data_IF_873360560934
#
_entry.id   IF_873360560934
#
_cell.length_a   1.000
_cell.length_b   1.000
_cell.length_c   1.000
_cell.angle_alpha   90.00
_cell.angle_beta   90.00
_cell.angle_gamma   90.00
#
_symmetry.space_group_name_H-M   'P 1'
#
loop_
_entity.id
_entity.type
_entity.pdbx_description
1 polymer ?
#
# COMPACT_ATOMS: atom_id res chain seq x y z
N UNK A 1 0.43 -3.20 7.25
CA UNK A 1 -0.64 -3.12 5.99
C UNK A 1 -1.35 -4.34 5.01
N UNK A 2 -0.38 -5.28 4.67
CA UNK A 2 -0.53 -6.16 4.03
C UNK A 2 -1.70 -6.86 3.83
N UNK A 3 -2.30 -7.23 5.30
CA UNK A 3 -3.38 -7.82 5.66
C UNK A 3 -4.37 -7.01 5.07
N UNK A 4 -4.20 -6.12 5.36
CA UNK A 4 -5.56 -4.67 4.81
C UNK A 4 -6.08 -5.10 3.16
N UNK A 5 -4.59 -4.86 2.52
CA UNK A 5 -4.47 -4.82 0.96
C UNK A 5 -5.52 -6.20 0.42
N UNK A 6 -4.85 -7.37 1.19
CA UNK A 6 -5.50 -8.56 1.68
C UNK A 6 -6.99 -8.69 1.18
N UNK A 7 -7.28 -8.56 2.32
CA UNK A 7 -8.84 -8.52 2.65
C UNK A 7 -9.72 -7.63 2.03
N UNK A 8 -8.85 -6.42 1.67
CA UNK A 8 -9.59 -5.41 0.47
C UNK A 8 -9.87 -6.33 -1.11
N UNK A 9 -9.04 -7.24 -0.86
CA UNK A 9 -9.26 -7.96 -2.62
C UNK A 9 -8.11 -7.03 -3.13
N UNK A 10 -7.30 -6.51 -2.99
CA UNK A 10 -6.41 -5.09 -3.54
C UNK A 10 -4.89 -6.47 -4.05
N UNK A 11 -5.21 -6.95 -5.35
CA UNK A 11 -3.84 -7.54 -5.96
C UNK A 11 -2.68 -6.75 -4.97
N UNK A 12 -2.25 -7.39 -4.60
CA UNK A 12 -0.35 -7.11 -4.68
C UNK A 12 0.63 -7.54 -4.93
N UNK A 13 1.26 -7.05 -6.24
CA UNK A 13 2.41 -7.37 -6.99
C UNK A 13 3.50 -7.72 -5.75
N UNK A 14 4.62 -8.69 -6.74
CA UNK A 14 6.03 -8.78 -5.13
C UNK A 14 6.63 -7.63 -5.44
N UNK A 15 6.44 -6.64 -6.46
CA UNK A 15 7.60 -4.94 -6.22
C UNK A 15 6.82 -4.37 -5.12
N UNK A 16 5.66 -4.36 -4.97
CA UNK A 16 4.54 -3.81 -4.39
C UNK A 16 4.77 -3.98 -2.85
N UNK A 17 5.00 -5.38 -2.52
CA UNK A 17 5.11 -6.09 -1.34
C UNK A 17 6.46 -5.64 -0.64
N UNK A 18 7.65 -6.01 -1.62
CA UNK A 18 8.73 -5.98 -1.61
C UNK A 18 8.99 -4.53 -1.43
N UNK A 19 8.50 -3.36 -1.67
CA UNK A 19 8.96 -2.18 -1.08
C UNK A 19 7.92 -1.90 0.07
N UNK A 20 7.22 -2.03 0.31
CA UNK A 20 6.40 -2.15 1.71
C UNK A 20 7.41 -2.95 2.44
N UNK A 21 7.97 -4.40 2.68
CA UNK A 21 8.73 -4.83 3.53
C UNK A 21 10.13 -4.14 3.81
N UNK A 22 10.66 -3.36 2.30
CA UNK A 22 12.01 -2.93 2.68
C UNK A 22 11.75 -1.28 3.22
N UNK A 23 10.71 -0.80 3.62
CA UNK A 23 10.11 0.49 3.89
C UNK A 23 10.55 0.59 5.53
N UNK A 24 11.26 1.56 5.53
CA UNK A 24 11.96 1.71 7.24
C UNK A 24 11.12 2.96 7.83
N UNK A 25 10.75 3.66 6.97
CA UNK A 25 9.92 4.93 7.11
C UNK A 25 8.33 5.04 7.86
N UNK A 26 8.22 4.74 9.17
CA UNK A 26 7.06 4.68 9.37
C UNK A 26 6.16 5.78 9.31
N UNK A 27 6.46 6.98 8.93
CA UNK A 27 5.49 7.93 8.35
C UNK A 27 4.66 7.74 7.25
N UNK A 28 5.60 6.87 6.32
CA UNK A 28 5.07 6.66 5.01
C UNK A 28 4.06 5.46 5.18
N UNK A 29 4.75 4.32 6.11
CA UNK A 29 3.85 3.22 6.55
C UNK A 29 2.44 3.51 6.91
N UNK A 30 2.47 4.36 7.85
CA UNK A 30 1.45 5.38 8.75
C UNK A 30 0.22 5.99 7.25
N UNK A 31 0.66 6.50 6.30
CA UNK A 31 0.59 7.56 5.02
C UNK A 31 -0.72 6.23 4.30
N UNK A 32 0.53 5.09 3.88
CA UNK A 32 -0.19 3.67 3.31
C UNK A 32 -1.22 3.35 4.15
N UNK A 33 -1.00 3.20 5.40
CA UNK A 33 -2.16 2.34 5.91
C UNK A 33 -3.17 3.24 6.22
N UNK A 34 -3.67 4.43 6.40
CA UNK A 34 -4.40 5.14 6.16
C UNK A 34 -4.97 5.18 4.77
N UNK A 35 -4.83 5.07 3.86
CA UNK A 35 -5.12 4.92 2.33
C UNK A 35 -5.62 4.14 1.57
N UNK A 36 -4.86 2.88 2.69
CA UNK A 36 -5.63 1.18 2.60
C UNK A 36 -7.30 1.11 2.58
N UNK A 37 -7.33 2.05 3.36
CA UNK A 37 -8.78 1.91 4.16
C UNK A 37 -9.90 2.43 3.20
N UNK A 38 -9.59 3.42 2.13
CA UNK A 38 -10.25 4.61 1.39
C UNK A 38 -9.82 4.29 -0.05
N UNK A 39 -8.91 3.85 -0.15
CA UNK A 39 -8.30 3.63 -1.70
C UNK A 39 -8.78 2.13 -2.48
N UNK A 40 -9.17 2.32 -3.73
CA UNK A 40 -9.57 1.49 -4.62
C UNK A 40 -8.93 0.68 -5.36
N UNK A 41 -7.83 1.09 -5.48
CA UNK A 41 -6.33 0.28 -5.78
C UNK A 41 -5.22 0.67 -5.32
N UNK A 42 -4.34 -0.35 -5.51
CA UNK A 42 -2.82 -0.33 -4.71
C UNK A 42 -1.77 0.84 -5.59
N UNK A 43 -2.22 1.50 -6.36
CA UNK A 43 -1.44 2.26 -6.77
C UNK A 43 -1.68 3.91 -5.90
N UNK A 44 -3.43 3.87 -5.51
CA UNK A 44 -3.47 4.93 -5.01
C UNK A 44 -3.37 4.70 -3.47
N UNK A 45 -3.04 3.40 -2.94
CA UNK A 45 -2.33 3.48 -1.31
C UNK A 45 -0.71 3.90 -1.32
N UNK A 46 -0.18 3.10 -2.59
CA UNK A 46 1.28 3.55 -3.06
C UNK A 46 1.76 4.86 -3.05
N UNK A 47 0.82 5.78 -3.59
CA UNK A 47 0.82 7.34 -3.95
C UNK A 47 2.20 7.12 -5.15
N UNK A 48 2.01 5.94 -5.88
CA UNK A 48 2.96 6.11 -7.46
C UNK A 48 1.71 5.46 -8.45
N UNK A 49 1.86 6.09 -9.34
CA UNK A 49 0.77 6.40 -10.40
C UNK A 49 -0.57 7.52 -10.15
N UNK A 50 -0.24 8.72 -9.50
CA UNK A 50 -0.85 9.79 -9.84
C UNK A 50 -0.17 10.66 -10.62
N UNK A 51 -0.41 10.46 -11.82
CA UNK A 51 -0.82 11.65 -13.20
C UNK A 51 -1.53 12.49 -12.88
#
# INVERSE_FOLDING_TARGET
MLRILDARGLHVTDEARQRILSCTDISTLDRWFNRALKASTLANVLGDLAQ
#
